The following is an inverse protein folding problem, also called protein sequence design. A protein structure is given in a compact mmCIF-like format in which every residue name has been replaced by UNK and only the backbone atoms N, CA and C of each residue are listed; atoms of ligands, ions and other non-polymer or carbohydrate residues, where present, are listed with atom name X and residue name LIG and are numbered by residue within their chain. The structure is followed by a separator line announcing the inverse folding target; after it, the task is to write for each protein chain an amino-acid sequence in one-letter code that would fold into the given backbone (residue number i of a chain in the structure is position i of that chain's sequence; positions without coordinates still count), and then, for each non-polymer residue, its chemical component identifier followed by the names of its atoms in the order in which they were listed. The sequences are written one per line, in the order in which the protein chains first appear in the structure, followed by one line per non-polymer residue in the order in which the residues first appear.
data_IF_723590554373
#
_entry.id   IF_723590554373
#
_cell.length_a   1.000
_cell.length_b   1.000
_cell.length_c   1.000
_cell.angle_alpha   90.00
_cell.angle_beta   90.00
_cell.angle_gamma   90.00
#
_symmetry.space_group_name_H-M   'P 1'
#
loop_
_entity.id
_entity.type
_entity.pdbx_description
1 polymer ?
#
# COMPACT_ATOMS: atom_id res chain seq x y z
N UNK A 1 17.37 17.19 -1.88
CA UNK A 1 17.99 15.53 -2.15
C UNK A 1 16.40 15.00 -2.35
N UNK A 2 16.58 13.96 -2.91
CA UNK A 2 14.88 13.17 -3.28
C UNK A 2 14.43 12.81 -2.03
N UNK A 3 14.70 12.41 -0.69
CA UNK A 3 14.24 12.72 0.56
C UNK A 3 13.50 13.80 1.18
N UNK A 4 13.70 14.80 0.55
CA UNK A 4 13.06 16.62 1.08
C UNK A 4 11.84 16.50 0.40
N UNK A 5 11.91 15.51 -0.79
CA UNK A 5 10.53 16.13 -1.71
C UNK A 5 9.33 15.63 -0.58
N UNK A 6 9.41 14.56 0.23
CA UNK A 6 8.21 13.30 0.82
C UNK A 6 7.27 12.70 -0.31
N UNK A 7 8.24 12.91 -1.77
CA UNK A 7 6.83 12.07 -2.79
C UNK A 7 8.11 10.73 -2.69
N UNK A 8 8.67 10.35 -1.81
CA UNK A 8 9.17 8.52 -2.14
C UNK A 8 8.15 7.74 -1.02
N UNK A 9 7.86 6.73 -1.44
CA UNK A 9 7.94 5.24 -0.32
C UNK A 9 9.05 5.04 -0.19
N UNK A 10 9.32 4.27 1.31
CA UNK A 10 10.72 3.27 1.01
C UNK A 10 9.90 2.16 1.76
N UNK A 11 10.57 1.29 0.98
CA UNK A 11 10.18 -0.34 1.95
C UNK A 11 11.44 -0.86 2.31
N UNK A 12 12.03 -2.00 3.12
CA UNK A 12 12.89 -2.12 3.80
C UNK A 12 12.91 -4.02 3.32
N UNK A 13 13.63 -4.63 2.85
CA UNK A 13 13.43 -6.02 2.58
C UNK A 13 14.70 -6.62 3.07
N UNK A 14 14.96 -7.58 4.19
CA UNK A 14 16.25 -8.09 5.37
C UNK A 14 16.55 -9.50 4.48
N UNK A 15 17.78 -9.65 4.02
CA UNK A 15 18.01 -11.10 3.22
C UNK A 15 19.26 -11.07 3.59
N UNK A 16 19.63 -12.42 3.83
CA UNK A 16 20.69 -13.18 4.18
C UNK A 16 21.52 -13.55 3.12
N UNK A 17 23.01 -13.73 3.28
CA UNK A 17 24.16 -13.62 2.02
C UNK A 17 24.76 -14.73 2.51
N UNK A 18 25.07 -15.77 2.35
CA UNK A 18 26.09 -16.93 2.61
C UNK A 18 27.25 -16.53 1.46
N UNK A 19 28.27 -15.81 1.99
CA UNK A 19 29.59 -15.41 1.21
C UNK A 19 30.77 -16.24 1.37
N UNK A 20 30.52 -17.62 0.34
CA UNK A 20 31.65 -18.35 0.23
C UNK A 20 33.32 -18.01 0.30
N UNK A 21 33.82 -18.08 1.22
CA UNK A 21 35.27 -17.36 1.22
C UNK A 21 36.07 -18.76 0.21
N UNK A 22 37.05 -18.34 -0.89
CA UNK A 22 37.24 -19.48 -1.40
C UNK A 22 39.48 -19.94 -0.53
N UNK A 23 39.29 -19.31 0.72
CA UNK A 23 40.47 -19.29 1.14
C UNK A 23 39.77 -20.70 1.92
N UNK A 24 40.49 -21.74 1.26
CA UNK A 24 40.40 -23.33 2.73
C UNK A 24 41.86 -23.17 3.03
N UNK A 25 41.88 -22.83 4.59
CA UNK A 25 42.39 -22.53 5.37
C UNK A 25 42.10 -23.60 6.37
N UNK A 26 42.48 -24.55 7.46
CA UNK A 26 41.93 -25.00 8.13
C UNK A 26 42.47 -24.27 9.57
N UNK A 27 41.10 -24.62 10.75
CA UNK A 27 40.74 -23.92 11.63
C UNK A 27 40.43 -22.58 11.97
N UNK A 28 38.94 -21.87 11.49
CA UNK A 28 38.49 -21.19 12.03
C UNK A 28 37.14 -21.13 11.47
N UNK A 29 36.11 -21.21 12.46
CA UNK A 29 34.66 -21.30 11.87
C UNK A 29 34.12 -19.57 11.25
N UNK A 30 33.97 -18.81 10.01
CA UNK A 30 34.26 -17.73 9.59
C UNK A 30 32.68 -17.96 9.70
N UNK A 31 32.44 -16.81 10.36
CA UNK A 31 31.43 -16.60 9.94
C UNK A 31 30.47 -15.73 8.45
N UNK A 32 29.83 -17.21 7.62
CA UNK A 32 30.09 -16.47 6.57
C UNK A 32 28.59 -16.17 6.26
N UNK A 33 27.66 -15.95 6.86
CA UNK A 33 25.99 -15.93 6.89
C UNK A 33 25.99 -14.36 7.15
N UNK A 34 25.77 -13.53 6.07
CA UNK A 34 25.66 -11.66 6.06
C UNK A 34 24.62 -11.72 6.08
N UNK A 35 23.94 -11.00 7.24
CA UNK A 35 22.61 -10.05 7.52
C UNK A 35 21.86 -8.95 7.10
N UNK A 36 21.88 -8.69 5.58
CA UNK A 36 21.82 -7.26 5.06
C UNK A 36 20.48 -7.05 4.66
N UNK A 37 20.36 -5.45 5.10
CA UNK A 37 19.19 -4.65 4.54
C UNK A 37 19.42 -4.21 3.42
N UNK A 38 18.73 -3.85 2.28
CA UNK A 38 18.36 -3.31 1.63
C UNK A 38 17.43 -3.04 1.43
N UNK A 39 17.04 -1.08 0.59
CA UNK A 39 15.46 -0.74 0.93
C UNK A 39 15.20 -0.06 -0.81
N UNK A 40 14.31 -0.77 -1.39
CA UNK A 40 13.73 -0.11 -2.66
C UNK A 40 12.97 1.19 -2.24
N UNK A 41 13.39 2.25 -3.31
CA UNK A 41 13.12 3.61 -3.01
C UNK A 41 11.91 3.60 -3.88
N UNK A 42 10.85 3.87 -4.07
CA UNK A 42 9.44 4.29 -4.65
C UNK A 42 9.14 5.87 -5.15
N UNK A 43 9.41 6.34 -5.74
CA UNK A 43 8.97 7.91 -6.38
C UNK A 43 7.19 7.85 -6.51
N UNK A 44 6.89 8.47 -5.84
CA UNK A 44 5.44 8.53 -5.84
C UNK A 44 4.77 9.32 -6.94
N UNK A 45 4.96 8.90 -8.39
CA UNK A 45 4.96 9.43 -9.72
C UNK A 45 3.64 9.36 -10.19
N UNK A 46 2.78 9.31 -9.27
CA UNK A 46 1.07 8.48 -9.73
C UNK A 46 0.24 10.37 -9.36
N UNK A 47 0.93 11.15 -9.87
CA UNK A 47 0.50 12.57 -9.86
C UNK A 47 0.54 13.40 -8.31
N UNK A 48 1.09 12.70 -7.31
CA UNK A 48 1.04 13.33 -5.89
C UNK A 48 1.93 14.33 -6.04
N UNK A 49 0.93 15.41 -5.08
CA UNK A 49 1.66 16.55 -4.72
C UNK A 49 2.34 16.65 -3.35
N UNK A 50 3.27 17.72 -2.83
CA UNK A 50 3.42 17.43 -1.42
C UNK A 50 2.26 18.21 -0.50
N UNK A 51 1.21 18.76 -1.43
CA UNK A 51 -0.20 19.12 -0.38
C UNK A 51 -0.71 17.99 -0.37
N UNK A 52 -0.76 16.79 -1.34
CA UNK A 52 -1.61 14.91 -0.68
C UNK A 52 -0.97 15.14 0.43
N UNK A 53 0.19 15.18 0.92
CA UNK A 53 0.79 14.54 1.86
C UNK A 53 0.87 15.40 3.15
N UNK A 54 0.26 16.79 2.92
CA UNK A 54 -0.28 17.22 4.37
C UNK A 54 -0.41 16.79 5.27
N UNK A 55 -1.24 15.62 5.21
CA UNK A 55 -1.90 15.03 6.64
C UNK A 55 -0.69 13.88 7.62
N UNK A 56 0.33 14.09 6.69
CA UNK A 56 1.52 12.69 6.95
C UNK A 56 2.32 13.22 8.48
N UNK A 57 2.02 14.30 8.89
CA UNK A 57 2.78 14.83 10.09
C UNK A 57 1.62 14.50 10.80
N UNK A 58 0.28 14.69 11.12
CA UNK A 58 -0.59 14.50 11.71
C UNK A 58 -1.30 13.52 12.03
N UNK A 59 -1.07 12.28 11.02
CA UNK A 59 -1.10 11.04 11.19
C UNK A 59 0.42 10.27 11.76
N UNK A 60 1.31 11.11 11.96
CA UNK A 60 2.69 10.23 12.72
C UNK A 60 2.33 10.66 13.75
N UNK A 61 2.21 11.88 14.48
CA UNK A 61 1.56 12.54 16.04
C UNK A 61 1.00 11.62 16.20
N UNK A 62 -0.62 10.96 15.77
CA UNK A 62 -1.70 10.60 16.01
C UNK A 62 -1.12 8.92 16.11
N UNK A 63 -0.29 8.34 15.43
CA UNK A 63 -0.08 7.17 15.13
C UNK A 63 0.41 6.10 16.25
N UNK A 64 -0.15 5.34 16.72
CA UNK A 64 -0.07 4.11 17.79
C UNK A 64 1.23 3.46 17.48
N UNK A 65 2.13 3.98 16.47
CA UNK A 65 3.39 3.33 16.09
C UNK A 65 4.62 4.32 16.53
N UNK A 66 4.35 5.30 16.99
CA UNK A 66 5.17 6.50 17.19
C UNK A 66 5.21 6.84 18.97
N UNK A 67 6.46 6.12 19.32
CA UNK A 67 7.34 6.29 20.46
C UNK A 67 6.60 7.06 21.45
N UNK A 68 6.43 8.53 20.87
CA UNK A 68 6.99 9.77 21.38
C UNK A 68 5.18 10.63 21.15
N UNK A 69 4.21 9.67 20.78
CA UNK A 69 2.49 9.97 20.61
C UNK A 69 2.31 10.48 22.23
N UNK A 70 1.68 11.49 22.03
CA UNK A 70 0.19 12.01 22.82
C UNK A 70 -0.46 10.91 22.96
N UNK A 71 -0.09 10.10 23.97
CA UNK A 71 -1.62 8.77 24.41
C UNK A 71 -3.12 9.32 24.49
N UNK A 72 -2.95 10.88 24.34
CA UNK A 72 -4.36 11.65 24.82
C UNK A 72 -4.89 11.91 23.43
N UNK A 73 -4.48 12.17 22.69
CA UNK A 73 -4.49 12.05 20.97
C UNK A 73 -4.28 11.22 20.00
N UNK A 74 -4.07 10.02 20.73
CA UNK A 74 -4.14 8.99 19.74
C UNK A 74 -5.48 8.62 19.99
N UNK A 75 -6.22 8.46 18.55
CA UNK A 75 -7.45 8.60 18.08
C UNK A 75 -7.99 6.96 18.07
N UNK A 76 -9.30 6.99 18.87
CA UNK A 76 -10.06 5.65 18.53
C UNK A 76 -9.99 4.99 17.88
N UNK A 77 -9.50 3.37 17.59
CA UNK A 77 -9.40 2.66 16.31
C UNK A 77 -10.17 2.73 15.45
N UNK A 78 -10.66 3.15 14.64
CA UNK A 78 -11.40 3.43 13.69
C UNK A 78 -11.17 2.05 12.81
N UNK A 79 -12.59 1.54 12.93
CA UNK A 79 -12.70 -0.11 12.44
C UNK A 79 -12.88 0.48 10.54
N UNK A 80 -12.84 -0.73 9.77
CA UNK A 80 -12.98 -0.78 8.42
C UNK A 80 -14.46 -0.06 7.76
N UNK A 81 -15.85 0.02 9.19
CA UNK A 81 -16.92 0.31 9.52
C UNK A 81 -16.82 2.16 8.82
N UNK A 82 -15.95 2.62 9.37
CA UNK A 82 -15.68 4.30 9.00
C UNK A 82 -14.96 4.47 7.85
N UNK A 83 -14.31 4.07 7.39
CA UNK A 83 -13.81 4.00 5.82
C UNK A 83 -15.55 3.71 5.05
N UNK A 84 -16.40 3.46 5.24
CA UNK A 84 -17.42 3.26 4.41
C UNK A 84 -18.10 5.03 4.63
N UNK A 85 -17.63 6.26 5.37
CA UNK A 85 -17.69 7.38 5.20
C UNK A 85 -17.24 8.22 4.35
N UNK A 86 -15.99 7.58 3.91
CA UNK A 86 -14.80 8.64 3.45
C UNK A 86 -15.62 9.38 2.06
N UNK A 87 -16.17 8.48 1.04
CA UNK A 87 -16.87 9.04 0.36
C UNK A 87 -18.39 9.48 0.54
N UNK A 88 -18.80 10.09 1.31
CA UNK A 88 -19.90 10.66 1.47
C UNK A 88 -20.80 11.34 0.32
N UNK A 89 -21.86 10.54 -0.29
CA UNK A 89 -22.45 11.33 -1.32
C UNK A 89 -24.31 11.39 -1.35
N UNK A 90 -24.48 12.07 -1.92
CA UNK A 90 -26.18 12.25 -1.83
C UNK A 90 -26.54 11.10 -2.58
N UNK A 91 -27.80 10.56 -2.22
CA UNK A 91 -28.72 9.65 -3.02
C UNK A 91 -28.86 10.30 -4.48
N UNK A 92 -28.99 9.72 -5.22
CA UNK A 92 -29.69 10.06 -6.87
C UNK A 92 -30.77 10.22 -6.98
N UNK A 93 -31.16 10.10 -8.26
CA UNK A 93 -32.86 10.14 -8.80
C UNK A 93 -33.88 9.40 -8.15
N UNK A 94 -32.76 8.32 -8.10
CA UNK A 94 -33.25 6.62 -7.92
C UNK A 94 -33.44 6.68 -6.00
N UNK A 95 -32.87 7.44 -5.60
CA UNK A 95 -32.45 7.22 -4.06
C UNK A 95 -31.48 6.19 -3.43
N UNK A 96 -30.67 6.02 -4.72
CA UNK A 96 -29.33 5.22 -4.32
C UNK A 96 -28.33 5.85 -4.27
N UNK A 97 -27.05 5.54 -3.82
CA UNK A 97 -26.19 6.08 -3.45
C UNK A 97 -24.79 5.76 -3.95
N UNK A 98 -23.48 6.51 -4.19
CA UNK A 98 -22.29 5.66 -5.38
C UNK A 98 -22.28 4.34 -4.30
N UNK A 99 -22.36 3.89 -3.27
CA UNK A 99 -22.24 2.52 -2.96
C UNK A 99 -23.24 1.65 -3.09
N UNK A 100 -24.31 2.05 -2.79
CA UNK A 100 -25.78 1.44 -3.28
C UNK A 100 -25.68 0.75 -5.16
N UNK A 101 -25.09 2.02 -5.87
CA UNK A 101 -25.31 1.54 -7.21
C UNK A 101 -23.99 0.54 -7.86
N UNK A 102 -22.63 0.90 -6.72
CA UNK A 102 -21.59 -0.06 -6.90
C UNK A 102 -21.94 -1.15 -6.30
N UNK A 103 -22.59 -1.64 -5.42
CA UNK A 103 -22.90 -2.78 -4.86
C UNK A 103 -24.05 -3.76 -5.73
N UNK A 104 -25.04 -2.93 -6.21
CA UNK A 104 -25.65 -3.40 -7.62
C UNK A 104 -24.79 -3.83 -8.74
N UNK A 105 -24.07 -3.43 -9.32
CA UNK A 105 -23.21 -3.77 -10.20
C UNK A 105 -22.04 -4.83 -9.99
N UNK A 106 -21.94 -4.88 -9.18
CA UNK A 106 -21.09 -6.16 -8.36
C UNK A 106 -21.62 -7.52 -8.35
N UNK A 107 -23.12 -7.23 -7.69
CA UNK A 107 -24.09 -8.27 -7.39
C UNK A 107 -24.47 -9.07 -9.18
N UNK A 108 -24.89 -8.12 -10.17
CA UNK A 108 -24.69 -8.16 -11.39
C UNK A 108 -23.65 -9.37 -12.12
N UNK A 109 -22.26 -8.44 -11.76
CA UNK A 109 -21.20 -8.80 -12.35
C UNK A 109 -21.46 -10.14 -11.86
N UNK A 110 -21.26 -10.76 -10.74
CA UNK A 110 -21.04 -11.75 -10.21
C UNK A 110 -22.09 -12.97 -10.48
N UNK A 111 -23.38 -12.11 -10.55
CA UNK A 111 -24.11 -13.33 -11.52
C UNK A 111 -24.26 -13.53 -13.11
N UNK A 112 -23.11 -12.56 -13.93
CA UNK A 112 -23.07 -13.18 -14.94
C UNK A 112 -21.52 -13.83 -14.90
N UNK A 113 -20.73 -13.47 -14.34
CA UNK A 113 -19.77 -14.44 -14.67
C UNK A 113 -19.55 -15.54 -13.70
N UNK A 114 -19.86 -15.98 -12.57
CA UNK A 114 -19.83 -17.04 -11.86
C UNK A 114 -21.04 -17.79 -11.12
N UNK A 115 -22.46 -17.61 -11.86
CA UNK A 115 -23.76 -18.22 -11.39
C UNK A 115 -24.12 -18.74 -13.26
N UNK A 116 -25.47 -19.36 -12.54
CA UNK A 116 -25.71 -20.65 -14.59
C UNK A 116 -25.45 -19.27 -15.36
N UNK A 117 -25.42 -20.67 -16.66
CA UNK A 117 -25.03 -19.90 -17.76
C UNK A 117 -26.47 -19.47 -18.21
N UNK A 118 -27.46 -19.27 -17.87
CA UNK A 118 -28.94 -18.36 -17.61
C UNK A 118 -28.16 -16.68 -17.69
N UNK A 119 -27.54 -16.79 -16.74
CA UNK A 119 -27.09 -15.36 -16.58
C UNK A 119 -26.36 -14.56 -17.31
N UNK A 120 -25.00 -15.22 -18.18
CA UNK A 120 -24.26 -14.96 -19.11
C UNK A 120 -24.77 -14.26 -20.13
N UNK A 121 -25.79 -14.43 -20.28
CA UNK A 121 -26.31 -13.72 -21.58
C UNK A 121 -26.38 -12.16 -21.41
N UNK A 122 -26.71 -11.82 -20.09
CA UNK A 122 -26.45 -10.14 -20.05
C UNK A 122 -25.03 -9.58 -20.19
N UNK A 123 -24.21 -10.18 -20.55
CA UNK A 123 -22.48 -9.89 -20.52
C UNK A 123 -22.27 -8.74 -20.96
N UNK A 124 -23.11 -8.65 -22.38
CA UNK A 124 -23.31 -7.26 -22.81
C UNK A 124 -24.01 -6.14 -22.77
N UNK A 125 -24.59 -6.19 -21.79
CA UNK A 125 -25.96 -5.13 -20.94
C UNK A 125 -24.90 -4.75 -19.45
N UNK A 126 -24.29 -5.43 -18.98
CA UNK A 126 -23.25 -4.92 -18.04
C UNK A 126 -22.09 -3.77 -18.66
N UNK A 127 -22.95 -2.46 -18.00
CA UNK A 127 -21.65 -1.25 -18.22
C UNK A 127 -20.33 -1.13 -17.39
N UNK A 128 -19.64 -0.62 -17.06
CA UNK A 128 -18.25 -0.71 -16.14
C UNK A 128 -19.17 0.07 -15.13
N UNK A 129 -18.32 -0.16 -14.14
CA UNK A 129 -18.71 0.98 -12.64
C UNK A 129 -18.13 1.94 -13.14
N UNK A 130 -19.06 3.07 -12.11
CA UNK A 130 -18.71 4.56 -12.31
C UNK A 130 -17.45 4.60 -11.14
N UNK A 131 -16.69 4.96 -11.74
CA UNK A 131 -15.25 5.96 -11.39
C UNK A 131 -15.53 6.70 -10.67
N UNK A 132 -14.89 7.15 -8.98
CA UNK A 132 -14.80 7.82 -8.26
C UNK A 132 -13.69 8.53 -8.16
N UNK A 133 -12.62 7.58 -7.61
CA UNK A 133 -10.96 8.48 -7.74
C UNK A 133 -10.27 7.92 -8.64
N UNK A 134 -10.25 7.94 -9.70
CA UNK A 134 -9.71 7.52 -10.75
C UNK A 134 -8.00 7.22 -10.03
N UNK A 135 -6.89 6.15 -9.45
CA UNK A 135 -5.71 5.72 -9.16
C UNK A 135 -5.17 5.71 -10.74
N UNK A 136 -4.17 6.89 -10.99
CA UNK A 136 -3.72 6.54 -12.46
C UNK A 136 -2.74 5.37 -12.59
N UNK A 137 -2.92 4.32 -13.54
CA UNK A 137 -1.93 3.36 -13.37
C UNK A 137 -1.14 3.93 -14.46
N UNK A 138 0.25 3.72 -13.41
CA UNK A 138 1.49 4.03 -14.16
C UNK A 138 2.02 2.88 -13.60
N UNK A 139 3.42 2.95 -14.79
CA UNK A 139 4.49 1.89 -13.71
C UNK A 139 5.19 2.41 -13.17
N UNK A 140 5.23 2.28 -11.56
CA UNK A 140 5.93 2.56 -10.99
C UNK A 140 7.76 2.33 -10.92
N UNK A 141 8.54 3.45 -10.84
CA UNK A 141 9.99 3.17 -10.81
C UNK A 141 10.31 2.85 -9.67
N UNK A 142 11.58 2.04 -9.13
CA UNK A 142 11.86 1.70 -8.46
C UNK A 142 13.63 1.60 -8.25
N UNK A 143 14.07 2.30 -7.45
CA UNK A 143 15.29 2.76 -7.31
C UNK A 143 15.84 1.14 -6.25
N UNK A 144 16.55 1.20 -6.70
CA UNK A 144 17.73 -0.37 -5.41
C UNK A 144 18.77 0.94 -4.95
N UNK A 145 18.43 0.81 -3.03
CA UNK A 145 19.28 1.47 -2.61
C UNK A 145 20.29 0.14 -1.75
N UNK A 146 21.66 0.66 -2.06
CA UNK A 146 22.47 -0.13 -1.17
C UNK A 146 22.47 -0.61 -0.13
N UNK A 147 22.16 -2.49 -0.55
CA UNK A 147 22.32 -3.04 0.80
C UNK A 147 23.43 -2.73 1.82
N UNK A 148 22.70 -2.23 2.92
CA UNK A 148 23.75 -1.99 4.16
C UNK A 148 23.88 -3.25 5.09
N UNK A 149 24.50 -3.67 5.60
CA UNK A 149 25.46 -4.65 7.27
C UNK A 149 24.63 -3.73 8.09
N UNK A 150 23.47 -4.53 8.44
CA UNK A 150 23.16 -3.92 10.28
C UNK A 150 23.46 -5.46 10.63
N UNK A 151 24.62 -5.14 11.48
CA UNK A 151 24.74 -5.95 12.93
C UNK A 151 24.46 -5.30 13.80
N UNK A 152 23.00 -5.79 13.98
CA UNK A 152 22.50 -5.58 15.21
C UNK A 152 23.25 -6.28 16.01
N UNK A 153 24.07 -5.57 17.39
CA UNK A 153 24.62 -6.25 18.37
C UNK A 153 23.70 -6.18 19.06
N UNK A 154 23.13 -7.09 19.93
CA UNK A 154 22.25 -7.10 21.32
C UNK A 154 23.12 -7.61 22.66
#
# INVERSE_FOLDING_TARGET
SLGKTLLMGYANDNFDIDLKTTNHIVENSTDTLKHLTSGPLFPLVHGVVPEDLRCSWTLWERSPLNLHANWSHVVLQRGWEDLLSIHRDLPDKAGLTHRDRFNSWKMLSDLIHFSPAYFARFKDCLCDPEVVEAIPVIKTPIIAVHAMDISVKW
#
